data_IF_928119028425
#
_entry.id   IF_928119028425
#
_cell.length_a   1.000
_cell.length_b   1.000
_cell.length_c   1.000
_cell.angle_alpha   90.00
_cell.angle_beta   90.00
_cell.angle_gamma   90.00
#
_symmetry.space_group_name_H-M   'P 1'
#
loop_
_entity.id
_entity.type
_entity.pdbx_description
1 polymer ?
#
# COMPACT_ATOMS: atom_id res chain seq x y z
N UNK A 1 -22.11 4.21 6.28
CA UNK A 1 -22.20 5.14 7.22
C UNK A 1 -20.86 4.90 7.81
N UNK A 2 -19.93 6.04 7.72
CA UNK A 2 -18.52 6.71 8.15
C UNK A 2 -17.96 6.53 9.75
N UNK A 3 -17.00 6.59 9.49
CA UNK A 3 -16.30 6.28 11.46
C UNK A 3 -16.89 7.25 12.11
N UNK A 4 -17.00 8.73 11.82
CA UNK A 4 -17.74 9.45 12.69
C UNK A 4 -19.36 9.45 12.81
N UNK A 5 -19.89 9.36 11.59
CA UNK A 5 -21.47 8.79 12.54
C UNK A 5 -21.53 7.86 12.61
N UNK A 6 -20.62 6.66 13.46
CA UNK A 6 -20.66 5.79 13.88
C UNK A 6 -20.43 6.02 15.14
N UNK A 7 -19.64 6.73 15.58
CA UNK A 7 -18.79 7.65 16.85
C UNK A 7 -19.81 8.66 17.61
N UNK A 8 -20.72 9.10 16.35
CA UNK A 8 -21.86 10.24 17.12
C UNK A 8 -22.80 9.24 17.29
N UNK A 9 -23.40 8.52 16.35
CA UNK A 9 -24.18 7.32 16.95
C UNK A 9 -23.95 6.47 18.60
N UNK A 10 -22.73 6.13 18.46
CA UNK A 10 -22.44 5.68 19.67
C UNK A 10 -22.73 6.90 21.21
N UNK A 11 -22.04 7.86 21.09
CA UNK A 11 -21.90 9.01 22.16
C UNK A 11 -23.79 9.27 22.01
N UNK A 12 -24.49 9.16 21.33
CA UNK A 12 -25.62 9.52 21.49
C UNK A 12 -26.72 8.40 22.00
N UNK A 13 -26.28 7.07 22.00
CA UNK A 13 -26.62 6.45 22.52
C UNK A 13 -26.21 5.89 23.85
N UNK A 14 -25.29 6.43 24.14
CA UNK A 14 -24.63 6.04 25.37
C UNK A 14 -25.24 6.78 26.64
N UNK A 15 -25.93 8.46 25.87
CA UNK A 15 -26.49 9.18 26.69
C UNK A 15 -28.13 9.01 26.71
N UNK A 16 -28.45 8.05 25.99
CA UNK A 16 -30.15 7.99 26.12
C UNK A 16 -30.08 6.23 26.88
N UNK A 17 -28.62 5.97 27.31
CA UNK A 17 -29.06 4.74 28.07
C UNK A 17 -29.46 4.76 29.36
N UNK A 18 -28.87 5.99 29.94
CA UNK A 18 -29.09 5.96 31.14
C UNK A 18 -30.11 6.30 31.68
N UNK A 19 -31.41 5.94 31.03
CA UNK A 19 -32.68 5.46 31.45
C UNK A 19 -33.37 4.18 31.31
N UNK A 20 -33.40 3.11 32.40
CA UNK A 20 -33.18 1.90 32.37
C UNK A 20 -34.40 1.00 31.90
N UNK A 21 -35.52 1.25 31.57
CA UNK A 21 -36.66 0.44 31.17
C UNK A 21 -35.90 -0.23 29.83
N UNK A 22 -35.07 0.03 29.46
CA UNK A 22 -34.69 -1.28 28.12
C UNK A 22 -33.33 -1.75 28.23
N UNK A 23 -32.72 -2.32 29.30
CA UNK A 23 -31.39 -2.59 28.77
C UNK A 23 -30.08 -3.26 27.81
N UNK A 24 -31.38 -4.64 27.26
CA UNK A 24 -30.88 -5.65 26.62
C UNK A 24 -31.12 -4.69 25.01
N UNK A 25 -31.47 -4.38 24.88
CA UNK A 25 -31.99 -3.40 23.61
C UNK A 25 -31.21 -2.79 23.47
N UNK A 26 -30.51 -1.92 24.38
CA UNK A 26 -29.55 -0.90 24.72
C UNK A 26 -28.35 -1.72 24.22
N UNK A 27 -27.83 -3.27 25.01
CA UNK A 27 -27.03 -3.78 24.84
C UNK A 27 -26.51 -4.39 23.22
N UNK A 28 -27.96 -4.61 22.95
CA UNK A 28 -27.85 -5.07 21.57
C UNK A 28 -27.16 -4.20 20.59
N UNK A 29 -27.78 -2.83 20.44
CA UNK A 29 -27.43 -1.58 19.54
C UNK A 29 -26.35 -1.45 19.46
N UNK A 30 -26.01 -1.24 20.74
CA UNK A 30 -24.11 -0.71 21.27
C UNK A 30 -23.36 -1.71 20.78
N UNK A 31 -23.59 -3.43 20.72
CA UNK A 31 -22.78 -4.24 19.74
C UNK A 31 -22.88 -3.98 18.34
N UNK A 32 -23.32 -3.52 18.20
CA UNK A 32 -23.90 -3.39 16.61
C UNK A 32 -23.03 -2.29 16.29
N UNK A 33 -23.06 -1.33 16.92
CA UNK A 33 -22.23 0.01 16.28
C UNK A 33 -20.95 -0.45 16.95
N UNK A 34 -20.47 -0.94 17.72
CA UNK A 34 -19.24 -1.49 17.83
C UNK A 34 -18.54 -2.58 16.86
N UNK A 35 -19.11 -3.12 16.36
CA UNK A 35 -19.00 -4.14 15.47
C UNK A 35 -18.90 -3.31 13.93
N UNK A 36 -20.17 -2.52 13.97
CA UNK A 36 -19.50 -1.76 12.59
C UNK A 36 -18.39 -1.13 12.56
N UNK A 37 -17.92 -0.10 13.83
CA UNK A 37 -16.96 0.17 13.83
C UNK A 37 -15.50 0.01 13.82
N UNK A 38 -15.39 -1.58 14.21
CA UNK A 38 -14.47 -2.56 13.76
C UNK A 38 -14.35 -2.77 12.72
N UNK A 39 -15.25 -2.80 11.98
CA UNK A 39 -15.31 -3.00 10.50
C UNK A 39 -14.58 -2.21 9.96
N UNK A 40 -15.01 -0.38 9.62
CA UNK A 40 -14.99 0.55 9.56
C UNK A 40 -13.12 0.23 9.28
N UNK A 41 -13.01 0.34 10.93
CA UNK A 41 -11.16 0.41 11.03
C UNK A 41 -9.99 -0.53 11.11
N UNK A 42 -11.32 -1.88 10.45
CA UNK A 42 -10.31 -3.02 9.92
C UNK A 42 -9.71 -2.69 8.56
N UNK A 43 -11.02 -2.50 8.06
CA UNK A 43 -11.04 -1.75 6.07
C UNK A 43 -9.99 -1.05 6.07
N UNK A 44 -9.74 0.14 6.65
CA UNK A 44 -8.98 0.84 6.31
C UNK A 44 -7.48 0.67 6.72
N UNK A 45 -7.21 0.04 7.80
CA UNK A 45 -5.62 -0.96 8.39
C UNK A 45 -5.48 -1.42 7.08
N UNK A 46 -6.27 -2.49 6.27
CA UNK A 46 -6.12 -3.20 5.31
C UNK A 46 -5.13 -2.97 4.41
N UNK A 47 -6.86 -1.66 4.12
CA UNK A 47 -6.33 -0.68 2.73
C UNK A 47 -4.55 0.00 2.83
N UNK A 48 -4.42 0.80 3.87
CA UNK A 48 -2.99 1.41 4.70
C UNK A 48 -2.07 0.16 4.34
N UNK A 49 -2.26 -1.24 4.57
CA UNK A 49 -1.32 -2.31 5.05
C UNK A 49 -0.98 -2.50 2.79
N UNK A 50 -2.05 -3.06 2.20
CA UNK A 50 -1.92 -3.12 1.21
C UNK A 50 -0.96 -1.87 -0.11
N UNK A 51 -1.50 -0.65 0.12
CA UNK A 51 -1.04 0.31 -0.34
C UNK A 51 0.17 0.90 0.14
N UNK A 52 1.04 0.90 1.08
CA UNK A 52 2.29 0.48 1.62
C UNK A 52 2.88 -0.48 0.98
N UNK A 53 2.38 -1.75 1.05
CA UNK A 53 3.44 -3.05 0.91
C UNK A 53 3.04 -2.91 -0.94
N UNK A 54 2.08 -2.43 -1.78
CA UNK A 54 2.26 -1.99 -2.83
C UNK A 54 3.18 -1.34 -3.32
N UNK A 55 3.21 -0.08 -2.44
CA UNK A 55 4.40 1.01 -2.92
C UNK A 55 5.58 0.61 -2.81
N UNK A 56 6.04 -0.25 -1.41
CA UNK A 56 7.13 -0.64 -1.46
C UNK A 56 7.51 -1.62 -2.45
N UNK A 57 6.82 -2.50 -2.93
CA UNK A 57 7.24 -3.49 -4.00
C UNK A 57 7.26 -2.60 -5.55
N UNK A 58 6.76 -2.03 -5.91
CA UNK A 58 7.03 -0.76 -6.84
C UNK A 58 7.94 0.06 -7.05
N UNK A 59 8.18 0.57 -5.47
CA UNK A 59 9.67 1.59 -5.31
C UNK A 59 10.88 0.41 -5.35
N UNK A 60 10.90 -0.49 -4.73
CA UNK A 60 11.79 -1.02 -5.39
C UNK A 60 12.23 -1.86 -6.69
N UNK A 61 11.66 -2.18 -7.17
CA UNK A 61 11.45 -2.83 -8.54
C UNK A 61 11.76 -1.61 -9.53
N UNK A 62 11.12 -0.53 -9.98
CA UNK A 62 11.66 0.70 -10.44
C UNK A 62 12.89 1.12 -9.99
N UNK A 63 13.43 0.78 -8.62
CA UNK A 63 14.64 1.01 -8.04
C UNK A 63 16.05 0.49 -8.88
N UNK A 64 15.47 -0.87 -8.77
CA UNK A 64 16.43 -1.94 -9.79
C UNK A 64 16.16 -1.72 -10.80
N UNK A 65 15.70 -1.24 -11.60
CA UNK A 65 15.72 -1.39 -13.33
C UNK A 65 16.19 -0.07 -13.08
N UNK A 66 15.86 1.32 -12.93
CA UNK A 66 16.86 2.54 -12.68
C UNK A 66 18.12 2.56 -12.73
N UNK A 67 18.47 1.75 -11.33
CA UNK A 67 19.78 1.49 -10.69
C UNK A 67 21.05 0.33 -12.24
N UNK A 68 20.54 -0.42 -13.08
CA UNK A 68 20.68 -1.55 -14.01
C UNK A 68 20.89 -0.43 -15.04
N UNK A 69 19.95 0.31 -15.70
CA UNK A 69 20.19 1.61 -16.61
C UNK A 69 21.56 2.68 -16.53
N UNK A 70 21.56 2.91 -15.20
CA UNK A 70 22.59 3.75 -14.94
C UNK A 70 23.81 3.02 -14.92
N UNK A 71 23.93 2.08 -13.92
CA UNK A 71 25.13 0.59 -14.47
C UNK A 71 25.59 0.47 -16.02
N UNK A 72 24.47 0.06 -17.00
CA UNK A 72 24.64 0.38 -18.40
C UNK A 72 24.91 1.14 -18.85
N UNK A 73 24.74 2.20 -19.00
CA UNK A 73 25.31 3.98 -19.47
C UNK A 73 26.70 3.90 -18.58
N UNK A 74 27.34 3.74 -17.75
CA UNK A 74 28.03 4.19 -16.97
C UNK A 74 29.54 3.18 -17.45
N UNK A 75 28.96 1.93 -17.96
CA UNK A 75 29.59 0.88 -18.92
C UNK A 75 30.08 1.13 -19.90
N UNK A 76 29.01 1.58 -20.61
CA UNK A 76 29.18 2.21 -21.91
C UNK A 76 30.15 3.28 -22.48
N UNK A 77 30.19 3.69 -21.45
CA UNK A 77 30.52 5.30 -21.11
C UNK A 77 32.34 5.64 -20.74
N UNK A 78 32.37 3.94 -20.75
CA UNK A 78 34.02 3.34 -20.05
C UNK A 78 34.31 2.80 -21.83
N UNK A 79 33.74 2.37 -22.22
CA UNK A 79 33.90 1.74 -23.56
C UNK A 79 33.66 0.09 -23.15
N UNK A 80 33.15 -0.17 -22.32
CA UNK A 80 32.63 -1.93 -22.07
C UNK A 80 31.62 -2.23 -23.30
N UNK A 81 32.06 -3.69 -23.93
CA UNK A 81 31.25 -3.71 -25.00
C UNK A 81 29.67 -4.10 -24.81
N UNK A 82 28.94 -4.12 -25.44
CA UNK A 82 27.72 -4.30 -24.90
C UNK A 82 27.67 -5.29 -24.51
N UNK A 83 28.07 -6.84 -25.04
CA UNK A 83 28.23 -8.14 -25.22
C UNK A 83 28.35 -8.61 -24.03
N UNK A 84 29.94 -8.04 -23.15
CA UNK A 84 30.61 -7.88 -22.18
C UNK A 84 29.63 -7.64 -20.50
N UNK A 85 28.79 -6.29 -21.06
CA UNK A 85 27.68 -5.79 -20.11
C UNK A 85 26.33 -6.49 -20.03
N UNK A 86 26.37 -7.26 -21.38
CA UNK A 86 24.65 -7.85 -21.06
C UNK A 86 25.19 -9.26 -20.28
N UNK A 87 26.42 -10.06 -20.29
CA UNK A 87 27.05 -10.84 -19.86
C UNK A 87 27.18 -10.80 -17.85
N UNK A 88 27.83 -9.53 -17.84
CA UNK A 88 27.83 -9.12 -15.68
C UNK A 88 26.55 -8.73 -15.83
N UNK A 89 25.69 -8.64 -16.56
CA UNK A 89 24.26 -8.31 -15.67
C UNK A 89 23.12 -9.15 -15.81
N UNK A 90 23.09 -10.33 -16.44
CA UNK A 90 22.72 -10.90 -17.19
C UNK A 90 21.55 -10.74 -17.76
N UNK A 91 21.56 -9.32 -18.50
CA UNK A 91 20.94 -8.52 -18.95
C UNK A 91 20.65 -8.34 -20.43
N UNK A 92 19.63 -8.37 -21.01
CA UNK A 92 19.30 -8.58 -22.73
C UNK A 92 19.76 -7.57 -23.61
N UNK A 93 20.73 -8.30 -24.41
CA UNK A 93 22.03 -7.31 -24.90
C UNK A 93 21.09 -6.34 -26.02
N UNK A 94 19.65 -6.21 -26.73
CA UNK A 94 19.53 -5.62 -27.70
C UNK A 94 18.55 -4.85 -26.51
N UNK A 95 18.79 -4.71 -25.36
CA UNK A 95 17.88 -3.47 -24.45
C UNK A 95 19.30 -2.45 -24.46
N UNK A 96 20.40 -3.19 -23.81
CA UNK A 96 21.56 -2.37 -24.16
C UNK A 96 21.96 -1.91 -25.21
N UNK A 97 22.35 -2.39 -26.64
CA UNK A 97 22.24 -2.17 -27.64
C UNK A 97 21.17 -0.84 -28.09
N UNK A 98 19.61 -0.82 -27.38
CA UNK A 98 19.16 0.51 -28.10
C UNK A 98 19.39 1.86 -26.69
N UNK A 99 20.21 1.58 -25.72
CA UNK A 99 20.58 2.28 -25.12
C UNK A 99 22.01 2.98 -26.25
N UNK A 100 22.61 2.28 -26.60
CA UNK A 100 24.19 2.66 -27.20
C UNK A 100 23.81 3.46 -28.82
N UNK A 101 22.75 3.31 -29.40
CA UNK A 101 22.30 3.78 -30.23
C UNK A 101 21.89 5.27 -30.67
N UNK A 102 21.71 6.32 -29.51
CA UNK A 102 21.15 7.72 -30.13
C UNK A 102 22.88 8.64 -30.04
#
# INVERSE_FOLDING_TARGET
MNEQEVLDAIKEWENLSTNRENKVLYEARLKFLRDQLANIRGEREEGLKEGIQKGIEEGRQKGIEEGVQIAIKKMLSKGTAPETIADMLDYPLEEIKKSSGK
#
